data_IF_827654480689
#
_entry.id   IF_827654480689
#
_cell.length_a   1.000
_cell.length_b   1.000
_cell.length_c   1.000
_cell.angle_alpha   90.00
_cell.angle_beta   90.00
_cell.angle_gamma   90.00
#
_symmetry.space_group_name_H-M   'P 1'
#
loop_
_entity.id
_entity.type
_entity.pdbx_description
1 polymer ?
#
# COMPACT_ATOMS: atom_id res chain seq x y z
N UNK A 1 2.30 21.16 20.27
CA UNK A 1 2.64 21.93 19.13
C UNK A 1 2.70 23.55 19.12
N UNK A 2 4.22 24.21 19.07
CA UNK A 2 4.20 25.79 18.92
C UNK A 2 3.63 26.20 17.84
N UNK A 3 2.20 26.81 17.40
CA UNK A 3 2.13 27.06 16.30
C UNK A 3 2.61 28.75 15.65
N UNK A 4 3.65 27.57 15.12
CA UNK A 4 4.70 27.90 14.49
C UNK A 4 4.55 27.33 12.28
N UNK A 5 3.24 26.45 12.28
CA UNK A 5 3.38 26.27 11.39
C UNK A 5 1.69 26.57 11.04
N UNK A 6 1.45 27.21 9.65
CA UNK A 6 -0.16 27.85 9.58
C UNK A 6 -0.76 27.06 8.81
N UNK A 7 0.02 26.04 7.80
CA UNK A 7 -0.70 25.45 6.76
C UNK A 7 -0.28 23.85 6.73
N UNK A 8 -0.46 22.88 6.84
CA UNK A 8 0.13 21.60 6.51
C UNK A 8 -0.95 20.42 4.96
N UNK A 9 -0.04 20.48 4.47
CA UNK A 9 0.03 19.25 3.47
C UNK A 9 0.33 17.67 4.21
N UNK A 10 -0.72 16.89 3.74
CA UNK A 10 -0.94 15.46 4.49
C UNK A 10 -1.74 14.57 3.58
N UNK A 11 -1.24 13.28 4.17
CA UNK A 11 -1.90 12.36 3.47
C UNK A 11 -3.15 11.94 4.68
N UNK A 12 -4.07 10.96 3.95
CA UNK A 12 -4.93 10.22 5.21
C UNK A 12 -4.13 9.95 6.35
N UNK A 13 -3.16 8.87 6.03
CA UNK A 13 -1.89 8.32 7.37
C UNK A 13 -1.75 9.70 8.14
N UNK A 14 -1.27 11.12 7.97
CA UNK A 14 -0.79 11.85 9.28
C UNK A 14 -2.11 12.17 9.78
N UNK A 15 -3.47 12.29 9.34
CA UNK A 15 -4.51 12.42 10.06
C UNK A 15 -5.04 11.63 11.59
N UNK A 16 -4.23 10.61 11.60
CA UNK A 16 -4.12 9.70 12.13
C UNK A 16 -3.25 10.20 13.78
N UNK A 17 -3.91 10.32 15.03
CA UNK A 17 -3.89 11.13 15.87
C UNK A 17 -3.68 12.11 16.60
N UNK A 18 -3.76 13.19 15.67
CA UNK A 18 -3.65 14.68 15.59
C UNK A 18 -4.85 15.05 15.75
N UNK A 19 -4.99 15.40 17.23
CA UNK A 19 -5.51 16.00 18.09
C UNK A 19 -5.23 18.04 18.42
N UNK A 20 -5.51 18.84 17.16
CA UNK A 20 -5.81 20.06 17.42
C UNK A 20 -6.77 20.89 17.43
N UNK A 21 -7.31 21.47 18.31
CA UNK A 21 -8.51 22.07 18.62
C UNK A 21 -8.86 23.04 17.73
N UNK A 22 -7.96 23.94 17.13
CA UNK A 22 -7.90 25.28 16.46
C UNK A 22 -7.81 25.46 14.84
N UNK A 23 -7.79 23.92 14.38
CA UNK A 23 -7.97 23.77 13.23
C UNK A 23 -9.03 24.61 12.51
N UNK A 24 -8.35 25.46 11.77
CA UNK A 24 -9.69 26.96 11.23
C UNK A 24 -10.23 26.30 9.53
N UNK A 25 -9.69 25.22 8.64
CA UNK A 25 -9.72 24.60 7.98
C UNK A 25 -9.32 23.47 7.79
N UNK A 26 -9.86 22.45 6.94
CA UNK A 26 -9.76 21.24 6.09
C UNK A 26 -10.39 21.62 4.60
N UNK A 27 -9.28 21.05 4.40
CA UNK A 27 -9.22 21.62 2.33
C UNK A 27 -8.98 19.47 1.73
N UNK A 28 -9.91 19.18 1.07
CA UNK A 28 -9.37 18.03 0.57
C UNK A 28 -9.25 18.98 -0.85
N UNK A 29 -8.15 18.29 -1.17
CA UNK A 29 -7.96 18.71 -2.61
C UNK A 29 -7.91 17.74 -3.69
N UNK A 30 -8.13 16.17 -3.45
CA UNK A 30 -8.35 15.17 -3.75
C UNK A 30 -9.68 14.37 -3.49
N UNK A 31 -10.43 13.79 -4.03
CA UNK A 31 -12.18 13.60 -3.85
C UNK A 31 -11.66 12.17 -2.94
N UNK A 32 -11.83 12.21 -1.41
CA UNK A 32 -11.99 11.17 -0.43
C UNK A 32 -12.33 9.64 -1.18
N UNK A 33 -12.21 8.46 -1.03
CA UNK A 33 -12.62 7.10 -1.18
C UNK A 33 -14.28 6.94 -0.43
N UNK A 34 -14.35 7.54 0.39
CA UNK A 34 -15.94 7.52 1.19
C UNK A 34 -16.60 8.53 1.86
N UNK A 35 -17.36 8.62 2.15
CA UNK A 35 -18.50 9.71 3.20
C UNK A 35 -17.46 9.44 4.32
N UNK A 36 -17.29 8.67 4.97
CA UNK A 36 -16.72 8.24 6.49
C UNK A 36 -15.23 8.92 5.96
N UNK A 37 -14.25 8.89 5.32
CA UNK A 37 -13.25 8.86 4.76
C UNK A 37 -13.70 10.76 5.07
N UNK A 38 -14.35 11.21 4.16
CA UNK A 38 -14.55 12.44 4.20
C UNK A 38 -14.89 13.36 5.86
N UNK A 39 -15.73 12.55 6.29
CA UNK A 39 -16.06 12.82 7.69
C UNK A 39 -15.15 12.86 8.83
N UNK A 40 -14.39 11.87 8.65
CA UNK A 40 -13.40 11.89 9.56
C UNK A 40 -12.05 13.07 9.62
N UNK A 41 -11.82 13.42 8.24
CA UNK A 41 -11.43 14.20 8.00
C UNK A 41 -11.64 16.14 8.54
N UNK A 42 -12.55 15.89 8.03
CA UNK A 42 -13.62 17.00 7.93
C UNK A 42 -13.38 17.79 9.21
N UNK A 43 -14.21 16.56 10.10
CA UNK A 43 -14.15 16.88 11.74
C UNK A 43 -12.93 17.18 12.44
N UNK A 44 -12.10 17.13 11.38
CA UNK A 44 -10.71 17.91 12.48
C UNK A 44 -10.59 19.42 12.58
N UNK A 45 -12.02 20.19 11.81
CA UNK A 45 -11.95 21.48 11.66
C UNK A 45 -13.07 21.70 12.86
N UNK A 46 -12.19 22.73 13.94
CA UNK A 46 -13.54 23.91 14.76
C UNK A 46 -13.74 22.56 15.83
N UNK A 47 -12.64 21.26 16.39
CA UNK A 47 -13.08 21.25 17.55
C UNK A 47 -12.86 21.74 18.77
N UNK A 48 -12.35 23.15 19.24
CA UNK A 48 -12.60 24.15 19.74
C UNK A 48 -13.86 24.58 20.22
N UNK A 49 -15.11 24.67 19.43
CA UNK A 49 -16.10 24.87 18.92
C UNK A 49 -16.26 26.39 18.01
N UNK A 50 -15.45 26.91 17.77
CA UNK A 50 -14.91 28.24 17.22
C UNK A 50 -15.16 28.13 15.54
N UNK A 51 -16.19 28.75 14.39
CA UNK A 51 -16.42 28.75 13.44
C UNK A 51 -14.78 27.99 12.37
N UNK A 52 -15.29 27.08 12.06
CA UNK A 52 -14.46 26.38 10.76
C UNK A 52 -14.87 26.00 9.21
N UNK A 53 -14.28 25.77 8.74
CA UNK A 53 -14.47 25.27 6.99
C UNK A 53 -14.29 23.95 6.91
N UNK A 54 -14.60 23.28 6.06
CA UNK A 54 -14.37 22.03 5.61
C UNK A 54 -14.97 22.04 3.82
N UNK A 55 -13.77 22.14 3.14
CA UNK A 55 -14.09 22.63 1.76
C UNK A 55 -13.10 21.37 1.00
N UNK A 56 -14.31 20.98 0.03
CA UNK A 56 -13.59 19.67 -1.09
C UNK A 56 -13.87 20.54 -2.26
N UNK A 57 -12.75 20.27 -2.85
CA UNK A 57 -12.54 20.73 -4.51
C UNK A 57 -12.38 20.10 -5.04
N UNK A 58 -13.00 19.86 -6.30
CA UNK A 58 -12.63 18.66 -7.51
C UNK A 58 -13.80 19.21 -8.31
N UNK A 59 -12.73 18.93 -9.49
CA UNK A 59 -13.53 18.99 -11.33
C UNK A 59 -14.22 17.68 -11.87
N UNK A 60 -15.14 18.23 -12.76
CA UNK A 60 -15.41 16.96 -13.22
C UNK A 60 -14.93 15.68 -13.78
N UNK A 61 -13.56 15.87 -14.11
CA UNK A 61 -12.66 15.09 -14.76
C UNK A 61 -11.92 14.00 -13.77
N UNK A 62 -11.87 14.92 -12.31
CA UNK A 62 -11.68 14.12 -10.81
C UNK A 62 -12.73 13.46 -10.39
N UNK A 63 -14.21 13.84 -10.91
CA UNK A 63 -15.33 13.57 -10.38
C UNK A 63 -15.27 11.60 -11.41
N UNK A 64 -15.17 12.06 -12.86
CA UNK A 64 -15.62 10.97 -13.73
C UNK A 64 -13.99 9.67 -13.39
N UNK A 65 -12.44 10.38 -13.47
CA UNK A 65 -11.74 9.39 -12.85
C UNK A 65 -11.53 8.67 -11.49
N UNK A 66 -12.64 9.34 -10.31
CA UNK A 66 -13.00 8.61 -9.49
C UNK A 66 -13.83 7.61 -10.02
N UNK A 67 -15.08 7.93 -10.18
CA UNK A 67 -15.67 7.10 -10.24
C UNK A 67 -15.60 5.75 -11.49
N UNK A 68 -14.36 5.89 -12.39
CA UNK A 68 -13.95 4.79 -13.28
C UNK A 68 -13.15 4.33 -11.95
N UNK A 69 -12.30 4.61 -10.89
CA UNK A 69 -11.64 3.64 -9.75
C UNK A 69 -12.34 3.11 -9.14
N UNK A 70 -13.60 3.36 -8.73
CA UNK A 70 -14.44 2.58 -8.12
C UNK A 70 -15.24 1.54 -8.46
N UNK A 71 -15.37 1.54 -9.97
CA UNK A 71 -16.02 0.78 -10.83
C UNK A 71 -15.09 -0.63 -10.94
N UNK A 72 -13.68 -0.18 -11.32
CA UNK A 72 -12.82 -0.89 -11.22
C UNK A 72 -12.71 -2.15 -9.64
N UNK A 73 -13.24 -1.49 -9.12
CA UNK A 73 -12.70 -2.48 -7.58
C UNK A 73 -13.70 -3.82 -7.78
N UNK A 74 -14.71 -3.86 -8.29
CA UNK A 74 -15.54 -4.99 -8.23
C UNK A 74 -15.82 -5.72 -9.75
N UNK A 75 -14.65 -6.40 -10.26
CA UNK A 75 -14.22 -6.93 -11.27
C UNK A 75 -15.25 -7.78 -11.57
N UNK A 76 -15.93 -8.61 -12.51
CA UNK A 76 -16.98 -9.76 -13.21
C UNK A 76 -16.02 -10.83 -12.62
N UNK A 77 -16.77 -12.17 -12.04
CA UNK A 77 -16.43 -12.79 -11.55
C UNK A 77 -15.49 -13.48 -12.30
N UNK A 78 -15.69 -13.52 -13.97
CA UNK A 78 -14.94 -14.17 -14.78
C UNK A 78 -13.69 -13.42 -15.30
N UNK A 79 -13.30 -12.29 -14.96
CA UNK A 79 -11.94 -11.48 -14.74
C UNK A 79 -11.42 -11.93 -13.77
N UNK A 80 -11.61 -12.15 -12.41
CA UNK A 80 -11.52 -13.03 -10.78
C UNK A 80 -11.10 -14.06 -11.73
N UNK A 81 -11.09 -14.92 -12.43
CA UNK A 81 -10.99 -16.60 -12.42
C UNK A 81 -9.97 -16.47 -13.65
N UNK A 82 -10.39 -15.57 -14.54
CA UNK A 82 -8.74 -15.35 -15.49
C UNK A 82 -7.74 -14.58 -14.62
N UNK A 83 -8.03 -13.98 -14.21
CA UNK A 83 -6.60 -13.30 -13.18
C UNK A 83 -6.16 -14.43 -12.73
N UNK A 84 -6.87 -15.44 -12.00
CA UNK A 84 -6.56 -16.75 -11.11
C UNK A 84 -5.68 -17.79 -12.15
N UNK A 85 -6.53 -17.82 -13.67
CA UNK A 85 -5.53 -18.30 -14.58
C UNK A 85 -4.34 -17.95 -14.53
N UNK A 86 -4.49 -16.81 -15.17
CA UNK A 86 -3.31 -16.21 -15.67
C UNK A 86 -2.12 -16.03 -14.86
N UNK A 87 -2.18 -15.75 -13.33
CA UNK A 87 -1.33 -15.52 -12.23
C UNK A 87 -0.66 -17.03 -12.26
N UNK A 88 -1.38 -18.71 -12.08
CA UNK A 88 -1.21 -19.72 -11.99
C UNK A 88 -0.15 -19.89 -13.34
N UNK A 89 -0.39 -19.48 -14.24
CA UNK A 89 0.85 -19.60 -15.72
C UNK A 89 1.74 -18.82 -15.91
N UNK A 90 1.62 -18.02 -15.15
CA UNK A 90 2.57 -16.50 -15.19
C UNK A 90 3.87 -17.43 -14.14
N UNK A 91 3.60 -17.95 -12.94
CA UNK A 91 4.54 -19.03 -11.92
C UNK A 91 4.94 -20.14 -12.05
N UNK A 92 3.97 -20.67 -13.46
CA UNK A 92 4.17 -22.22 -14.00
C UNK A 92 3.89 -22.89 -12.93
N UNK A 93 2.38 -22.86 -12.46
CA UNK A 93 2.26 -24.08 -11.31
C UNK A 93 0.88 -24.73 -11.62
N UNK A 94 1.35 -26.13 -12.53
CA UNK A 94 0.64 -27.17 -12.58
C UNK A 94 -0.69 -27.29 -11.82
N UNK A 95 -2.03 -27.56 -12.13
CA UNK A 95 -2.97 -28.03 -11.77
C UNK A 95 -2.98 -28.91 -10.53
N UNK A 96 -3.06 -29.36 -9.45
CA UNK A 96 -3.58 -30.11 -8.57
C UNK A 96 -1.98 -30.36 -7.39
N UNK A 97 -1.03 -29.23 -7.79
CA UNK A 97 -0.06 -28.86 -7.02
C UNK A 97 -0.02 -27.30 -6.14
N UNK A 98 1.06 -26.89 -5.50
CA UNK A 98 1.34 -25.36 -5.34
C UNK A 98 0.94 -24.99 -4.02
N UNK A 99 0.19 -26.21 -3.39
CA UNK A 99 -0.58 -25.58 -1.66
C UNK A 99 1.19 -25.18 -0.93
N UNK A 100 0.84 -24.33 0.15
CA UNK A 100 1.81 -23.40 0.81
C UNK A 100 3.55 -23.34 0.72
N UNK A 101 3.28 -23.43 -1.28
CA UNK A 101 4.44 -23.02 -1.72
C UNK A 101 4.62 -21.10 -2.31
N UNK A 102 5.42 -20.55 -2.06
CA UNK A 102 5.42 -19.36 -2.09
C UNK A 102 6.38 -19.32 -3.51
N UNK A 103 5.85 -18.31 -4.60
CA UNK A 103 6.79 -18.09 -5.61
C UNK A 103 7.05 -16.35 -5.73
N UNK A 104 7.94 -16.33 -6.72
CA UNK A 104 8.30 -14.45 -6.95
C UNK A 104 7.09 -14.17 -7.74
N UNK A 105 6.77 -12.83 -7.54
CA UNK A 105 5.40 -12.41 -8.02
C UNK A 105 6.01 -10.63 -8.14
N UNK A 106 6.53 -10.86 -9.70
CA UNK A 106 6.95 -9.19 -10.34
C UNK A 106 5.31 -8.70 -10.86
N UNK A 107 4.33 -8.09 -10.09
CA UNK A 107 2.99 -7.35 -10.55
C UNK A 107 3.20 -6.66 -11.78
N UNK A 108 3.95 -5.69 -12.07
CA UNK A 108 4.09 -5.24 -13.17
C UNK A 108 4.65 -5.90 -15.10
N UNK A 109 5.38 -6.64 -14.42
CA UNK A 109 5.60 -7.87 -15.39
C UNK A 109 4.36 -8.78 -15.79
N UNK A 110 3.80 -9.65 -14.87
CA UNK A 110 2.32 -10.10 -15.08
C UNK A 110 1.63 -9.10 -15.50
N UNK A 111 1.30 -7.82 -15.34
CA UNK A 111 0.25 -6.96 -16.07
C UNK A 111 0.76 -6.65 -17.54
N UNK A 112 2.06 -6.51 -17.93
CA UNK A 112 2.78 -6.11 -18.77
C UNK A 112 2.46 -7.94 -19.81
N UNK A 113 2.39 -8.74 -19.55
CA UNK A 113 2.85 -10.09 -20.15
C UNK A 113 1.36 -10.48 -21.10
N UNK A 114 0.16 -10.34 -19.77
CA UNK A 114 -1.21 -10.64 -19.92
C UNK A 114 -1.79 -9.13 -20.43
N UNK A 115 -1.38 -8.50 -20.49
CA UNK A 115 -2.24 -7.01 -21.03
C UNK A 115 -3.19 -6.82 -20.23
N UNK A 116 -2.89 -7.04 -18.57
CA UNK A 116 -4.03 -6.45 -18.32
C UNK A 116 -4.01 -4.99 -18.13
N UNK A 117 -5.19 -4.15 -17.15
CA UNK A 117 -5.09 -2.96 -16.86
C UNK A 117 -5.04 -3.01 -15.38
N UNK A 118 -3.60 -2.50 -14.90
CA UNK A 118 -3.27 -2.50 -13.14
C UNK A 118 -4.34 -2.75 -12.13
N UNK A 119 -5.33 -1.71 -12.74
CA UNK A 119 -6.23 -1.31 -11.13
C UNK A 119 -7.38 -2.79 -11.30
N UNK A 120 -7.90 -3.04 -12.35
CA UNK A 120 -8.51 -4.66 -12.54
C UNK A 120 -8.02 -5.60 -11.84
N UNK A 121 -6.48 -5.94 -12.74
CA UNK A 121 -5.77 -7.50 -12.17
C UNK A 121 -5.08 -6.79 -10.68
N UNK A 122 -5.17 -5.64 -9.89
CA UNK A 122 -4.73 -5.24 -8.72
C UNK A 122 -6.27 -5.73 -7.98
N UNK A 123 -7.27 -5.73 -8.43
CA UNK A 123 -8.49 -5.79 -7.35
C UNK A 123 -9.01 -7.33 -8.13
N UNK A 124 -8.55 -8.15 -8.75
CA UNK A 124 -8.91 -9.30 -9.06
C UNK A 124 -8.07 -9.91 -8.22
N UNK A 125 -6.70 -10.11 -7.86
CA UNK A 125 -6.20 -10.57 -6.92
C UNK A 125 -6.18 -10.38 -5.48
N UNK A 126 -6.75 -9.20 -5.30
CA UNK A 126 -7.58 -8.66 -4.03
C UNK A 126 -8.64 -9.34 -3.74
N UNK A 127 -9.22 -10.10 -4.50
CA UNK A 127 -10.77 -11.18 -4.62
C UNK A 127 -10.11 -12.23 -4.28
N UNK A 128 -9.03 -12.94 -5.19
CA UNK A 128 -8.85 -14.02 -5.10
C UNK A 128 -8.07 -14.57 -3.31
N UNK A 129 -7.11 -13.37 -3.12
CA UNK A 129 -6.90 -13.23 -1.73
C UNK A 129 -7.99 -13.53 -0.82
N UNK A 130 -9.11 -12.61 -1.01
CA UNK A 130 -10.07 -12.73 0.06
C UNK A 130 -10.84 -13.69 0.28
N UNK A 131 -10.69 -14.65 -0.99
CA UNK A 131 -11.43 -15.71 -1.02
C UNK A 131 -10.59 -17.08 -0.59
N UNK A 132 -9.43 -16.82 0.31
CA UNK A 132 -8.61 -17.89 0.57
C UNK A 132 -7.84 -18.53 -0.18
N UNK A 133 -7.95 -18.36 -1.63
CA UNK A 133 -6.97 -19.36 -2.66
C UNK A 133 -5.37 -18.95 -2.55
N UNK A 134 -5.06 -17.75 -2.36
CA UNK A 134 -3.69 -17.29 -2.52
C UNK A 134 -3.21 -16.14 -1.43
N UNK A 135 -1.88 -16.01 -1.06
CA UNK A 135 -1.51 -14.68 -0.15
C UNK A 135 -0.45 -14.35 -0.82
N UNK A 136 -0.90 -12.73 -0.59
CA UNK A 136 0.46 -11.83 -1.09
C UNK A 136 1.44 -11.39 0.03
N UNK A 137 2.80 -11.59 0.14
CA UNK A 137 3.56 -11.20 0.84
C UNK A 137 4.75 -10.09 0.26
N UNK A 138 4.26 -8.44 0.71
CA UNK A 138 5.41 -7.17 0.21
C UNK A 138 7.00 -8.10 0.42
N UNK A 139 7.16 -8.91 0.90
CA UNK A 139 8.69 -9.67 1.28
C UNK A 139 8.67 -11.09 1.76
N UNK A 140 9.09 -12.16 0.92
CA UNK A 140 9.54 -12.91 2.12
C UNK A 140 11.32 -12.47 2.06
N UNK A 141 11.05 -11.93 3.10
CA UNK A 141 12.55 -11.53 3.83
C UNK A 141 13.51 -13.03 3.65
N UNK A 142 13.99 -12.82 3.29
CA UNK A 142 15.11 -13.85 2.51
C UNK A 142 16.24 -13.49 3.26
N UNK A 143 17.17 -13.26 4.41
CA UNK A 143 18.23 -12.58 4.32
C UNK A 143 19.49 -12.91 3.43
N UNK A 144 20.16 -12.26 3.02
CA UNK A 144 21.41 -12.49 1.58
C UNK A 144 22.85 -12.95 3.15
N UNK A 145 23.06 -14.09 1.88
CA UNK A 145 24.00 -14.95 2.93
C UNK A 145 25.61 -14.56 2.25
N UNK A 146 26.20 -14.47 3.12
CA UNK A 146 27.98 -14.26 3.00
C UNK A 146 28.73 -14.93 3.70
N UNK A 147 30.13 -15.18 2.82
CA UNK A 147 31.57 -16.30 3.29
C UNK A 147 32.08 -15.88 3.43
N UNK A 148 33.60 -15.15 4.52
CA UNK A 148 34.50 -15.17 3.77
C UNK A 148 35.53 -15.95 3.22
N UNK A 149 35.80 -15.49 2.12
CA UNK A 149 36.73 -16.92 1.26
C UNK A 149 37.87 -16.08 1.02
N UNK A 150 37.86 -14.58 1.50
CA UNK A 150 39.65 -14.08 1.47
C UNK A 150 40.41 -14.53 2.65
N UNK A 151 41.53 -14.45 3.05
CA UNK A 151 42.58 -15.02 3.85
C UNK A 151 43.18 -14.10 4.66
N UNK A 152 43.41 -13.79 6.00
CA UNK A 152 43.86 -13.11 6.67
C UNK A 152 44.67 -12.01 6.14
N UNK A 153 45.99 -12.39 6.01
CA UNK A 153 46.50 -11.14 5.15
C UNK A 153 46.35 -10.48 4.08
N UNK A 154 45.56 -11.19 3.07
CA UNK A 154 44.61 -10.47 1.73
C UNK A 154 44.04 -9.62 2.68
N UNK A 155 42.88 -9.96 3.56
CA UNK A 155 42.31 -8.95 4.04
C UNK A 155 42.61 -7.62 4.88
N UNK A 156 43.51 -7.96 5.54
CA UNK A 156 44.85 -6.97 5.97
C UNK A 156 45.25 -5.72 4.65
N UNK A 157 45.67 -6.65 4.01
CA UNK A 157 46.23 -5.27 2.65
C UNK A 157 44.86 -4.81 2.14
N UNK A 158 44.17 -5.68 1.76
CA UNK A 158 42.56 -4.94 1.18
C UNK A 158 41.98 -3.79 1.91
N UNK A 159 42.28 -3.97 3.40
CA UNK A 159 41.39 -2.82 4.02
C UNK A 159 42.02 -1.27 4.13
N UNK A 160 43.56 -1.88 4.26
CA UNK A 160 44.94 -0.22 3.57
C UNK A 160 44.38 0.37 2.80
N UNK A 161 43.80 -0.57 1.57
CA UNK A 161 43.90 0.17 0.33
C UNK A 161 42.29 0.69 -0.33
N UNK A 162 41.24 0.01 0.69
CA UNK A 162 39.80 -0.11 0.30
C UNK A 162 39.08 0.38 1.74
N UNK A 163 39.02 1.87 2.19
CA UNK A 163 38.52 2.16 3.46
C UNK A 163 37.52 1.86 4.05
N UNK A 164 36.33 1.95 2.66
CA UNK A 164 35.05 2.61 2.69
C UNK A 164 34.52 0.63 2.67
N UNK A 165 35.01 0.05 1.58
CA UNK A 165 34.86 -1.62 1.72
C UNK A 165 35.51 -2.24 2.87
N UNK A 166 36.64 -1.83 3.24
CA UNK A 166 37.19 -3.03 4.72
C UNK A 166 36.48 -2.02 6.01
N UNK A 167 35.34 -1.07 6.14
CA UNK A 167 35.23 -0.91 7.18
C UNK A 167 33.50 -1.98 6.97
N UNK A 168 33.16 -2.07 6.01
CA UNK A 168 31.77 -3.10 5.94
C UNK A 168 32.25 -4.67 6.16
N UNK A 169 33.49 -4.75 5.63
CA UNK A 169 33.81 -6.33 5.65
C UNK A 169 34.59 -6.57 7.24
N UNK A 170 35.18 -5.07 7.70
CA UNK A 170 35.16 -5.48 9.30
C UNK A 170 34.04 -5.48 10.22
N UNK A 171 32.83 -4.87 9.95
CA UNK A 171 32.18 -4.93 10.32
C UNK A 171 31.23 -6.35 10.45
N UNK A 172 31.40 -6.91 8.98
CA UNK A 172 30.55 -8.29 9.23
C UNK A 172 31.42 -9.21 10.02
N UNK A 173 32.76 -9.50 9.70
CA UNK A 173 33.72 -10.19 10.73
C UNK A 173 33.60 -10.37 11.96
N UNK A 174 33.19 -8.82 13.01
CA UNK A 174 32.94 -8.61 14.40
C UNK A 174 31.59 -9.22 14.63
N UNK A 175 30.39 -8.98 13.41
CA UNK A 175 29.18 -9.46 13.67
C UNK A 175 28.59 -10.57 13.51
N UNK A 176 29.63 -11.58 13.10
CA UNK A 176 28.74 -12.12 12.18
C UNK A 176 30.14 -13.73 12.81
N UNK A 177 29.86 -14.62 13.60
CA UNK A 177 30.57 -15.62 13.99
C UNK A 177 30.89 -16.71 13.10
N UNK A 178 31.99 -17.77 12.40
CA UNK A 178 32.02 -18.58 11.86
C UNK A 178 31.43 -18.60 10.24
N UNK A 179 31.75 -16.59 9.85
CA UNK A 179 31.88 -16.90 8.47
C UNK A 179 33.02 -17.15 7.76
N UNK A 180 34.04 -17.47 7.88
CA UNK A 180 35.49 -18.08 7.65
C UNK A 180 35.02 -19.38 7.01
N UNK A 181 34.28 -20.06 7.92
CA UNK A 181 33.71 -21.92 8.20
C UNK A 181 33.08 -21.97 6.94
N UNK A 182 31.76 -21.21 7.11
CA UNK A 182 30.39 -21.27 6.26
C UNK A 182 29.50 -20.08 5.71
N UNK A 183 28.52 -19.96 4.56
CA UNK A 183 28.15 -18.94 4.63
C UNK A 183 27.17 -18.47 5.70
N UNK A 184 26.65 -17.39 6.35
CA UNK A 184 26.18 -16.45 7.37
C UNK A 184 24.89 -15.76 6.45
N UNK A 185 23.69 -16.17 7.40
CA UNK A 185 22.88 -15.14 7.14
C UNK A 185 23.26 -13.36 7.78
N UNK A 186 22.93 -12.62 6.92
CA UNK A 186 23.70 -10.87 7.15
C UNK A 186 22.23 -10.26 7.16
N UNK A 187 22.25 -9.41 8.30
CA UNK A 187 21.19 -7.99 8.19
C UNK A 187 21.95 -7.15 7.32
N UNK A 188 21.10 -6.94 6.17
CA UNK A 188 22.17 -5.59 5.36
C UNK A 188 21.50 -3.69 6.80
N UNK A 189 20.39 -4.19 6.70
CA UNK A 189 19.94 -2.68 7.90
C UNK A 189 20.40 -2.81 8.69
N UNK A 190 20.60 -3.87 9.67
CA UNK A 190 21.62 -3.69 10.44
C UNK A 190 23.48 -3.33 10.38
N UNK A 191 23.68 -3.46 9.47
CA UNK A 191 24.54 -3.74 8.99
C UNK A 191 24.78 -1.95 8.47
N UNK A 192 23.86 -1.33 8.26
CA UNK A 192 23.54 0.03 7.28
C UNK A 192 23.53 1.19 8.93
N UNK A 193 22.81 0.59 9.82
CA UNK A 193 22.44 1.36 11.29
C UNK A 193 24.07 1.28 11.79
N UNK A 194 24.69 0.16 12.11
CA UNK A 194 25.67 0.06 12.60
C UNK A 194 27.06 1.22 11.74
N UNK A 195 26.92 1.36 10.64
CA UNK A 195 28.01 2.07 10.15
C UNK A 195 27.24 3.55 10.04
N UNK A 196 26.23 4.15 10.36
CA UNK A 196 25.17 5.09 9.90
C UNK A 196 25.78 5.48 8.60
N UNK A 197 24.83 4.52 7.73
CA UNK A 197 25.08 4.79 6.18
C UNK A 197 23.87 4.41 5.93
N UNK A 198 23.30 4.36 4.74
CA UNK A 198 22.20 3.72 3.91
C UNK A 198 22.29 2.34 3.41
N UNK A 199 21.36 1.74 3.43
CA UNK A 199 21.23 0.69 2.92
C UNK A 199 22.41 0.36 1.25
N UNK A 200 21.67 1.29 0.81
CA UNK A 200 22.54 0.76 -1.09
C UNK A 200 23.78 1.23 -0.61
N UNK A 201 24.59 2.17 0.04
CA UNK A 201 25.92 1.76 0.44
C UNK A 201 26.63 0.63 1.07
N UNK A 202 25.45 0.06 2.23
CA UNK A 202 26.31 -1.61 2.14
C UNK A 202 26.09 -2.22 1.20
N UNK A 203 25.16 -2.63 0.32
CA UNK A 203 24.99 -3.38 -0.51
C UNK A 203 26.06 -2.97 -1.68
N UNK A 204 26.00 -2.40 -2.16
CA UNK A 204 27.60 -1.97 -3.25
C UNK A 204 28.81 -2.11 -2.40
N UNK A 205 28.86 -2.23 -0.91
CA UNK A 205 30.41 -2.51 -1.08
C UNK A 205 30.64 -4.00 -0.82
N UNK A 206 29.31 -4.86 -0.36
CA UNK A 206 28.96 -6.22 -0.67
C UNK A 206 29.33 -6.77 -1.81
N UNK A 207 28.59 -5.98 -2.86
CA UNK A 207 28.44 -6.35 -4.25
C UNK A 207 30.46 -6.26 -5.01
N UNK A 208 30.65 -5.05 -4.46
CA UNK A 208 32.30 -4.75 -4.33
C UNK A 208 33.04 -5.97 -4.15
N UNK A 209 33.16 -6.10 -2.57
CA UNK A 209 33.33 -7.37 -2.24
C UNK A 209 33.94 -8.72 -2.77
N UNK A 210 32.30 -9.06 -3.29
CA UNK A 210 32.37 -9.86 -4.02
C UNK A 210 33.09 -10.52 -4.89
N UNK A 211 32.92 -8.58 -5.79
CA UNK A 211 33.69 -8.59 -7.44
C UNK A 211 35.26 -9.19 -7.38
N UNK A 212 35.92 -8.69 -5.88
CA UNK A 212 37.21 -8.45 -5.83
C UNK A 212 37.67 -9.93 -4.89
N UNK A 213 36.61 -10.41 -4.55
CA UNK A 213 36.94 -12.11 -4.25
C UNK A 213 37.56 -11.96 -2.94
N UNK A 214 37.12 -10.91 -2.12
CA UNK A 214 36.90 -10.85 -0.14
C UNK A 214 35.54 -11.59 0.17
N UNK A 215 34.41 -12.23 -0.33
CA UNK A 215 33.55 -12.49 0.36
C UNK A 215 32.96 -13.39 -1.11
N UNK A 216 32.33 -14.43 -0.52
CA UNK A 216 30.95 -14.62 -1.53
C UNK A 216 30.08 -14.44 -1.15
N UNK A 217 29.13 -13.35 -1.83
CA UNK A 217 27.74 -12.90 -1.62
C UNK A 217 26.41 -13.30 -2.57
N UNK A 218 25.39 -13.75 -1.86
CA UNK A 218 24.49 -13.95 -2.32
C UNK A 218 23.42 -13.02 -2.20
N UNK A 219 23.34 -12.13 -2.64
CA UNK A 219 21.96 -11.25 -2.50
C UNK A 219 20.88 -12.47 -2.39
N UNK A 220 19.67 -11.74 -1.30
CA UNK A 220 18.62 -12.37 -1.72
C UNK A 220 17.46 -10.90 -1.89
N UNK A 221 17.09 -10.77 -2.54
CA UNK A 221 16.32 -9.65 -3.37
C UNK A 221 15.65 -10.29 -2.52
N UNK A 222 14.71 -8.86 -1.97
CA UNK A 222 13.30 -9.09 -1.22
C UNK A 222 12.03 -9.30 -2.46
N UNK A 223 12.02 -9.63 -2.99
CA UNK A 223 10.81 -9.92 -3.72
C UNK A 223 9.51 -10.20 -3.29
N UNK A 224 8.45 -9.53 -3.67
CA UNK A 224 7.24 -9.96 -3.70
C UNK A 224 7.19 -10.95 -4.13
N UNK A 225 5.75 -11.77 -2.67
CA UNK A 225 5.76 -13.43 -2.79
C UNK A 225 4.20 -13.68 -3.10
N UNK A 226 3.67 -14.43 -3.63
CA UNK A 226 2.91 -14.83 -3.50
C UNK A 226 2.66 -16.40 -2.99
N UNK A 227 1.66 -17.03 -2.40
CA UNK A 227 1.98 -18.01 -1.60
C UNK A 227 0.15 -18.34 -2.13
N UNK A 228 -0.17 -19.91 -3.25
CA UNK A 228 -1.14 -20.39 -2.89
C UNK A 228 -1.20 -21.29 -1.45
N UNK A 229 -2.24 -21.18 -1.50
CA UNK A 229 -2.89 -21.40 -0.07
C UNK A 229 -3.32 -23.40 0.25
N UNK A 230 -3.93 -23.83 -1.20
CA UNK A 230 -4.37 -24.74 -1.08
C UNK A 230 -3.62 -25.19 -2.75
N UNK A 231 -3.44 -26.36 -3.05
CA UNK A 231 -3.56 -27.41 -4.47
C UNK A 231 -4.03 -26.30 -5.63
N UNK A 232 -2.99 -25.79 -6.51
CA UNK A 232 -3.80 -25.42 -7.80
C UNK A 232 -5.12 -25.78 -8.22
N UNK A 233 -6.41 -25.75 -8.35
CA UNK A 233 -7.49 -26.16 -9.42
C UNK A 233 -7.40 -25.14 -10.64
N UNK A 234 -8.19 -26.08 -11.67
CA UNK A 234 -8.48 -25.49 -12.93
C UNK A 234 -9.46 -23.85 -12.95
N UNK A 235 -9.01 -23.25 -12.94
CA UNK A 235 -10.09 -21.80 -13.14
C UNK A 235 -11.32 -21.36 -12.70
N UNK A 236 -12.41 -22.72 -13.86
CA UNK A 236 -13.62 -23.27 -13.71
C UNK A 236 -14.36 -23.41 -12.70
N UNK A 237 -13.26 -24.31 -11.70
CA UNK A 237 -13.39 -25.00 -10.54
C UNK A 237 -13.02 -23.82 -9.52
N UNK A 238 -12.24 -22.96 -9.24
CA UNK A 238 -11.84 -21.85 -8.33
C UNK A 238 -13.56 -21.23 -7.45
N UNK A 239 -13.71 -21.84 -6.22
CA UNK A 239 -14.49 -21.36 -5.93
C UNK A 239 -14.74 -20.40 -5.44
N UNK A 240 -15.94 -19.43 -5.14
CA UNK A 240 -16.05 -18.30 -4.92
C UNK A 240 -17.21 -17.83 -4.50
N UNK A 241 -17.21 -17.54 -3.11
CA UNK A 241 -18.47 -17.25 -2.48
C UNK A 241 -19.36 -16.00 -3.30
N UNK A 242 -20.55 -16.21 -3.94
CA UNK A 242 -21.02 -15.55 -4.90
C UNK A 242 -21.85 -14.56 -4.07
N UNK A 243 -22.48 -14.99 -3.09
CA UNK A 243 -23.58 -13.97 -2.42
C UNK A 243 -23.11 -13.16 -1.74
N UNK A 244 -21.40 -13.65 -0.93
CA UNK A 244 -20.67 -12.39 0.35
C UNK A 244 -20.47 -11.41 -1.16
N UNK A 245 -19.59 -11.89 -2.00
CA UNK A 245 -19.12 -11.27 -3.93
C UNK A 245 -20.61 -9.90 -3.71
N UNK A 246 -21.50 -10.98 -3.93
CA UNK A 246 -22.58 -9.76 -4.17
C UNK A 246 -23.72 -8.55 -3.26
N UNK A 247 -22.95 -9.43 -1.74
CA UNK A 247 -23.96 -8.31 -0.88
C UNK A 247 -22.48 -7.08 -0.42
N UNK A 248 -21.10 -7.97 -0.90
CA UNK A 248 -20.21 -6.65 -0.88
C UNK A 248 -20.36 -5.59 -1.73
N UNK A 249 -20.75 -6.42 -3.01
CA UNK A 249 -21.01 -5.11 -4.15
C UNK A 249 -22.16 -4.47 -3.80
N UNK A 250 -22.79 -4.57 -3.49
CA UNK A 250 -24.42 -4.03 -2.90
C UNK A 250 -23.87 -3.61 -1.86
N UNK A 251 -23.49 -3.11 -1.26
CA UNK A 251 -23.15 -2.67 0.06
C UNK A 251 -21.62 -1.43 -0.25
N UNK A 252 -21.16 -1.47 -1.25
CA UNK A 252 -20.21 -0.93 -1.77
C UNK A 252 -21.11 0.13 -3.14
N UNK A 253 -21.26 -0.28 -3.83
CA UNK A 253 -22.38 0.40 -4.94
C UNK A 253 -23.34 1.40 -3.81
N UNK A 254 -23.64 1.17 -2.75
CA UNK A 254 -24.59 1.68 -2.43
C UNK A 254 -23.96 3.03 -1.59
N UNK A 255 -23.01 2.82 -0.78
CA UNK A 255 -22.04 3.76 -0.58
C UNK A 255 -21.27 4.92 -1.47
N UNK A 256 -21.32 3.76 -2.61
CA UNK A 256 -20.91 5.15 -3.89
C UNK A 256 -21.91 5.79 -4.13
N UNK A 257 -23.15 5.73 -4.37
CA UNK A 257 -24.32 6.28 -4.73
C UNK A 257 -24.70 7.41 -3.39
N UNK A 258 -24.67 7.05 -2.13
CA UNK A 258 -24.51 7.96 -0.84
C UNK A 258 -23.34 9.11 -1.41
N UNK A 259 -22.18 8.74 -1.26
CA UNK A 259 -21.30 10.09 -1.28
C UNK A 259 -21.41 10.49 -2.69
N UNK A 260 -21.97 10.13 -3.48
CA UNK A 260 -22.07 10.63 -4.71
C UNK A 260 -23.55 12.04 -4.73
N UNK A 261 -24.48 11.11 -3.98
CA UNK A 261 -25.82 12.38 -3.16
C UNK A 261 -25.12 13.55 -2.57
N UNK A 262 -23.89 13.16 -1.74
CA UNK A 262 -23.57 14.55 -0.92
C UNK A 262 -22.82 15.22 -1.31
N UNK A 263 -22.16 14.60 -2.64
CA UNK A 263 -21.14 15.85 -3.36
C UNK A 263 -22.00 16.42 -4.41
N UNK A 264 -22.54 15.50 -4.88
CA UNK A 264 -23.91 16.74 -5.76
C UNK A 264 -25.05 17.57 -5.42
N UNK A 265 -25.11 17.18 -4.07
CA UNK A 265 -26.75 17.84 -3.40
C UNK A 265 -27.51 17.09 -3.40
N UNK A 266 -27.54 16.18 -4.03
CA UNK A 266 -29.07 15.10 -4.97
C UNK A 266 -30.14 14.96 -3.91
N UNK A 267 -31.22 15.76 -3.67
CA UNK A 267 -32.27 15.22 -2.92
C UNK A 267 -32.12 15.83 -1.02
N UNK A 268 -31.03 16.49 -1.06
CA UNK A 268 -30.54 17.45 0.26
C UNK A 268 -30.85 19.13 0.23
N UNK A 269 -31.64 19.36 1.47
CA UNK A 269 -31.20 20.57 2.05
C UNK A 269 -30.16 21.14 2.75
N UNK A 270 -29.64 20.33 3.36
CA UNK A 270 -28.80 20.44 4.29
C UNK A 270 -27.23 19.30 5.01
N UNK A 271 -26.05 19.85 4.32
CA UNK A 271 -25.19 19.02 4.37
C UNK A 271 -24.78 18.46 5.80
N UNK A 272 -25.23 18.81 6.49
CA UNK A 272 -24.78 18.19 7.74
C UNK A 272 -25.78 17.53 8.69
N UNK A 273 -27.31 17.74 7.84
CA UNK A 273 -28.03 16.81 7.91
C UNK A 273 -27.94 15.23 7.44
N UNK A 274 -27.79 15.21 6.46
CA UNK A 274 -27.30 14.37 5.54
C UNK A 274 -26.09 13.54 6.05
N UNK A 275 -25.25 14.47 6.45
CA UNK A 275 -23.98 13.60 7.23
C UNK A 275 -24.47 12.77 8.59
N UNK A 276 -25.14 13.47 9.41
CA UNK A 276 -25.75 12.74 10.50
C UNK A 276 -27.03 11.69 10.42
N UNK A 277 -27.85 11.45 9.31
CA UNK A 277 -28.29 11.14 8.64
C UNK A 277 -28.27 9.27 8.75
N UNK A 278 -27.11 9.73 7.82
CA UNK A 278 -25.92 8.91 7.04
C UNK A 278 -25.62 7.97 8.32
N UNK A 279 -25.02 8.43 9.34
CA UNK A 279 -24.38 8.02 10.46
C UNK A 279 -25.46 7.12 11.83
N UNK A 280 -27.11 7.34 11.38
CA UNK A 280 -27.72 6.80 11.99
C UNK A 280 -28.55 8.16 13.02
N UNK A 281 -28.25 9.46 13.04
CA UNK A 281 -29.26 9.97 13.77
C UNK A 281 -30.94 10.03 13.14
N UNK A 282 -31.53 10.13 13.80
CA UNK A 282 -32.93 9.91 13.41
C UNK A 282 -33.68 11.78 13.17
N UNK A 283 -34.02 12.09 12.58
CA UNK A 283 -34.68 13.83 12.48
C UNK A 283 -33.19 14.67 12.71
N UNK A 284 -32.68 14.68 11.91
CA UNK A 284 -30.98 15.63 12.35
C UNK A 284 -31.88 16.91 11.64
N UNK A 285 -31.45 18.23 12.74
CA UNK A 285 -31.85 19.45 12.42
C UNK A 285 -30.51 20.20 10.97
N UNK A 286 -31.43 21.12 10.65
CA UNK A 286 -30.64 21.42 9.50
C UNK A 286 -29.70 22.47 10.73
N UNK A 287 -28.66 22.84 9.69
CA UNK A 287 -27.09 23.17 10.62
C UNK A 287 -27.37 25.08 10.23
N UNK A 288 -27.74 25.56 9.41
CA UNK A 288 -27.84 26.77 9.21
C UNK A 288 -26.44 27.62 8.49
N UNK A 289 -25.81 26.80 8.57
CA UNK A 289 -24.62 27.22 8.24
C UNK A 289 -23.38 26.57 7.00
N UNK A 290 -24.50 26.00 6.51
CA UNK A 290 -23.55 25.13 5.30
C UNK A 290 -23.89 25.76 3.80
N UNK A 291 -22.90 25.35 2.55
CA UNK A 291 -23.47 26.03 1.23
C UNK A 291 -25.15 26.23 1.25
N UNK A 292 -26.29 24.72 1.03
CA UNK A 292 -27.18 24.98 1.25
C UNK A 292 -27.76 25.15 1.60
N UNK A 293 -27.56 25.58 3.00
CA UNK A 293 -28.41 26.11 4.29
C UNK A 293 -28.40 28.02 4.06
N UNK A 294 -27.16 28.54 3.52
CA UNK A 294 -27.18 29.63 3.56
C UNK A 294 -27.35 30.56 2.07
N UNK A 295 -27.16 29.41 0.84
CA UNK A 295 -27.95 29.29 -0.76
C UNK A 295 -26.51 30.07 -1.47
N UNK A 296 -24.90 29.87 -0.53
CA UNK A 296 -24.09 30.25 -1.06
C UNK A 296 -23.75 29.60 -2.17
N UNK A 297 -24.18 29.71 -3.59
CA UNK A 297 -23.23 28.89 -4.83
C UNK A 297 -21.81 28.64 -4.31
N UNK A 298 -21.24 27.73 -4.36
CA UNK A 298 -19.83 27.55 -4.35
C UNK A 298 -19.93 27.67 -5.73
N UNK A 299 -19.71 28.85 -6.46
CA UNK A 299 -18.60 29.32 -7.35
C UNK A 299 -18.25 27.75 -8.11
N UNK A 300 -18.80 26.88 -9.06
CA UNK A 300 -17.79 25.68 -10.37
C UNK A 300 -16.64 27.14 -10.82
N UNK A 301 -15.27 26.77 -10.48
CA UNK A 301 -14.24 26.94 -11.26
C UNK A 301 -13.93 26.51 -12.06
#
# INVERSE_FOLDING_TARGET
MNNKIRIVVCTSAFGMGINKPDVRAVIHYDLPNSIEQYYQEAGRAGRDGKPAEAILLFQQNDWDYWQMLQEKKYPPIEIIKKAYQDLADFIQVPIGIGEKQEYPFDFENFCSIFKWDKIIARSALQWIEQEGHIKFSASSFKPSLVQVIADRNTIEEFEQANPMAGAVLQLILRTYGGIFDSPQFINEKLLASLLQRDIEFVQKNLLFLAKVGQISFEQKESQPVVQFLWNRTAAAFMKIDLDNYQLRKKAFQLRIKQFTDYIWAHDMDCRSSYLAAYFGEKNPSKCKICDLCTGSQNNTF
#
